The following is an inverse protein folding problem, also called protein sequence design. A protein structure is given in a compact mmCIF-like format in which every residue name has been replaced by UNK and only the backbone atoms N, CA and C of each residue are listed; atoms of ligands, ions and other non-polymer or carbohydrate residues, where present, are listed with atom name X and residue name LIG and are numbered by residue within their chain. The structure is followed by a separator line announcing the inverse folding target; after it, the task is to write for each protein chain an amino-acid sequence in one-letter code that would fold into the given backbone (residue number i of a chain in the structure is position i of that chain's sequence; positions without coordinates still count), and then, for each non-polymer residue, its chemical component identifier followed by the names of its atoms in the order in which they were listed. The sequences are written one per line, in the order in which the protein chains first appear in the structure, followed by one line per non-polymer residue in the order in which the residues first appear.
data_IF_930763138883
#
_entry.id   IF_930763138883
#
_cell.length_a   1.000
_cell.length_b   1.000
_cell.length_c   1.000
_cell.angle_alpha   90.00
_cell.angle_beta   90.00
_cell.angle_gamma   90.00
#
_symmetry.space_group_name_H-M   'P 1'
#
loop_
_entity.id
_entity.type
_entity.pdbx_description
1 polymer ?
#
# COMPACT_ATOMS: atom_id res chain seq x y z
N UNK A 1 -7.75 -11.32 -5.97
CA UNK A 1 -6.36 -10.19 -6.73
C UNK A 1 -5.07 -10.41 -6.58
N UNK A 2 -4.50 -9.78 -7.82
CA UNK A 2 -3.06 -10.63 -8.58
C UNK A 2 -1.98 -8.93 -8.16
N UNK A 3 -1.22 -9.36 -7.47
CA UNK A 3 -0.14 -8.01 -7.16
C UNK A 3 0.89 -8.82 -7.74
N UNK A 4 2.00 -7.79 -8.54
CA UNK A 4 3.49 -8.59 -8.79
C UNK A 4 4.25 -7.32 -8.57
N UNK A 5 5.24 -7.44 -8.02
CA UNK A 5 5.69 -9.20 -7.62
C UNK A 5 4.80 -9.53 -6.08
N UNK A 6 4.62 -10.87 -6.45
CA UNK A 6 4.22 -11.50 -4.95
C UNK A 6 4.91 -11.61 -3.80
N UNK A 7 4.00 -10.82 -2.99
CA UNK A 7 4.46 -10.20 -1.70
C UNK A 7 4.61 -11.82 -0.91
N UNK A 8 5.15 -12.03 0.32
CA UNK A 8 5.56 -12.98 1.09
C UNK A 8 4.28 -13.53 1.84
N UNK A 9 3.29 -12.60 2.38
CA UNK A 9 2.54 -13.09 2.82
C UNK A 9 1.25 -11.97 2.85
N UNK A 10 0.32 -12.50 2.40
CA UNK A 10 -0.88 -11.22 1.93
C UNK A 10 -2.54 -12.34 2.25
N UNK A 11 -3.30 -11.75 3.27
CA UNK A 11 -4.66 -12.20 3.38
C UNK A 11 -5.49 -11.07 3.08
N UNK A 12 -6.44 -12.19 2.47
CA UNK A 12 -7.91 -11.32 1.98
C UNK A 12 -8.81 -11.47 3.17
N UNK A 13 -9.38 -10.01 3.30
CA UNK A 13 -10.41 -9.85 4.13
C UNK A 13 -11.78 -9.35 3.84
N UNK A 14 -12.39 -9.72 4.50
CA UNK A 14 -13.82 -9.43 3.86
C UNK A 14 -14.20 -7.36 3.78
N UNK A 15 -14.50 -7.31 2.45
CA UNK A 15 -14.95 -5.69 2.59
C UNK A 15 -13.48 -4.87 1.44
N UNK A 16 -14.38 -3.55 1.54
CA UNK A 16 -13.69 -3.30 0.49
C UNK A 16 -13.30 -1.38 0.76
N UNK A 17 -12.04 -0.78 0.85
CA UNK A 17 -12.82 0.63 0.71
C UNK A 17 -11.84 1.28 -0.53
N UNK A 18 -12.62 2.52 -0.63
CA UNK A 18 -12.59 3.45 -1.67
C UNK A 18 -11.76 4.60 -1.57
N UNK A 19 -10.61 4.43 -2.80
CA UNK A 19 -9.57 5.92 -2.69
C UNK A 19 -10.25 6.44 -3.62
N UNK A 20 -9.67 7.92 -3.75
CA UNK A 20 -9.77 9.09 -5.43
C UNK A 20 -9.56 8.08 -6.27
N UNK A 21 -10.47 8.09 -7.44
CA UNK A 21 -10.30 7.04 -8.39
C UNK A 21 -9.32 7.95 -9.71
N UNK A 22 -8.82 9.22 -8.98
CA UNK A 22 -7.58 10.09 -9.83
C UNK A 22 -6.35 9.46 -9.15
N UNK A 23 -6.16 8.75 -8.67
CA UNK A 23 -4.94 8.56 -7.72
C UNK A 23 -4.25 7.39 -9.02
N UNK A 24 -5.27 6.67 -9.25
CA UNK A 24 -5.22 5.10 -10.71
C UNK A 24 -4.50 5.76 -11.66
N UNK A 25 -4.26 7.16 -12.03
CA UNK A 25 -4.01 8.04 -12.97
C UNK A 25 -2.67 8.65 -12.74
N UNK A 26 -2.39 8.32 -11.78
CA UNK A 26 -0.81 8.87 -11.35
C UNK A 26 0.42 7.91 -11.90
N UNK A 27 1.49 8.46 -12.09
CA UNK A 27 2.59 7.54 -13.00
C UNK A 27 3.25 7.13 -11.02
N UNK A 28 3.91 5.65 -10.91
CA UNK A 28 4.35 5.34 -9.78
C UNK A 28 5.08 6.32 -8.78
N UNK A 29 5.88 7.01 -9.39
CA UNK A 29 6.56 8.55 -8.71
C UNK A 29 6.03 9.10 -8.34
N UNK A 30 5.02 9.60 -9.01
CA UNK A 30 3.93 10.74 -8.59
C UNK A 30 3.44 10.26 -7.25
N UNK A 31 2.76 9.21 -6.98
CA UNK A 31 1.78 8.49 -6.12
C UNK A 31 2.79 8.59 -5.11
N UNK A 32 3.84 7.85 -5.87
CA UNK A 32 4.89 7.69 -3.83
C UNK A 32 4.98 9.18 -3.42
N UNK A 33 5.24 10.15 -3.96
CA UNK A 33 5.23 11.62 -3.63
C UNK A 33 4.17 11.83 -2.46
N UNK A 34 2.78 11.74 -3.16
CA UNK A 34 1.36 11.63 -2.56
C UNK A 34 1.64 11.09 -1.44
N UNK A 35 1.75 9.92 -1.38
CA UNK A 35 1.65 9.02 -0.33
C UNK A 35 2.77 9.45 0.88
N UNK A 36 3.84 10.06 0.21
CA UNK A 36 4.82 11.03 1.52
C UNK A 36 4.35 12.01 2.45
N UNK A 37 3.47 12.78 1.18
CA UNK A 37 2.94 13.71 1.53
C UNK A 37 1.83 14.06 2.58
N UNK A 38 0.84 12.46 2.06
CA UNK A 38 -0.07 12.48 3.25
C UNK A 38 -1.86 12.26 2.29
N UNK A 39 -2.21 11.04 2.04
CA UNK A 39 -3.49 10.48 1.16
C UNK A 39 -4.02 10.29 2.22
N UNK A 40 -5.80 11.47 2.32
CA UNK A 40 -6.84 10.98 3.17
C UNK A 40 -7.26 9.35 3.07
N UNK A 41 -6.82 9.31 3.88
CA UNK A 41 -7.80 7.75 4.30
C UNK A 41 -6.81 6.95 4.05
N UNK A 42 -5.24 7.02 4.14
CA UNK A 42 -4.12 6.41 4.00
C UNK A 42 -3.32 6.87 5.32
N UNK A 43 -2.47 6.18 6.38
CA UNK A 43 -1.73 6.47 7.32
C UNK A 43 -0.27 6.01 6.96
N UNK A 44 1.11 6.69 6.80
CA UNK A 44 1.62 5.95 7.40
C UNK A 44 2.41 6.09 8.41
N UNK A 45 2.56 5.18 8.93
CA UNK A 45 3.52 4.58 10.29
C UNK A 45 5.18 4.04 10.37
N UNK A 46 5.83 5.22 10.68
CA UNK A 46 7.52 4.33 10.99
C UNK A 46 7.41 3.03 11.61
N UNK A 47 8.09 2.12 11.41
CA UNK A 47 8.38 1.25 12.63
C UNK A 47 9.55 0.45 12.19
N UNK A 48 10.76 1.46 13.31
CA UNK A 48 11.90 1.00 13.63
C UNK A 48 12.21 -0.83 13.38
N UNK A 49 11.38 -1.74 14.23
CA UNK A 49 11.53 -3.22 14.15
C UNK A 49 11.68 -3.33 12.46
N UNK A 50 11.24 -3.08 11.70
CA UNK A 50 11.04 -3.16 10.35
C UNK A 50 12.62 -3.42 9.31
N UNK A 51 12.43 -4.64 8.81
CA UNK A 51 13.96 -4.73 7.73
C UNK A 51 13.98 -3.29 6.97
N UNK A 52 14.68 -3.01 6.18
CA UNK A 52 15.15 -1.73 5.37
C UNK A 52 14.24 -1.04 4.25
N UNK A 53 13.77 -2.98 3.34
CA UNK A 53 12.74 -2.72 2.12
C UNK A 53 11.32 -4.10 2.74
N UNK A 54 11.68 -3.86 4.10
CA UNK A 54 10.13 -4.53 4.99
C UNK A 54 9.13 -3.74 4.60
N UNK A 55 7.95 -3.94 4.70
CA UNK A 55 6.44 -3.10 4.91
C UNK A 55 5.54 -3.47 5.13
N UNK A 56 4.58 -3.56 5.86
CA UNK A 56 3.21 -3.59 5.70
C UNK A 56 2.13 -3.22 5.71
N UNK A 57 1.12 -3.35 4.88
CA UNK A 57 0.08 -2.66 4.24
C UNK A 57 -1.34 -3.68 4.75
N UNK A 58 -2.02 -2.76 5.16
CA UNK A 58 -3.22 -3.02 5.42
C UNK A 58 -4.42 -2.22 4.69
N UNK A 59 -5.32 -2.79 4.70
CA UNK A 59 -6.35 -2.39 4.01
C UNK A 59 -7.20 -2.68 4.87
N UNK A 60 -8.29 -1.71 5.30
CA UNK A 60 -9.76 -1.87 5.63
C UNK A 60 -11.14 -1.03 5.72
N UNK A 61 -12.09 -1.32 5.69
CA UNK A 61 -13.13 -0.03 5.64
C UNK A 61 -13.07 1.19 5.87
N UNK A 62 -12.47 1.53 6.91
CA UNK A 62 -12.01 2.68 7.82
C UNK A 62 -10.48 3.23 7.01
N UNK A 63 -10.34 2.45 6.12
CA UNK A 63 -8.75 3.04 5.39
C UNK A 63 -7.57 2.27 5.34
N UNK A 64 -6.88 3.01 4.44
CA UNK A 64 -5.27 2.26 4.39
C UNK A 64 -4.58 2.54 5.75
N UNK A 65 -3.73 1.44 5.70
CA UNK A 65 -1.93 1.77 6.98
C UNK A 65 -1.21 1.13 6.01
N UNK A 66 -0.25 1.91 6.18
CA UNK A 66 1.22 1.81 5.58
C UNK A 66 2.15 1.31 7.13
N UNK A 67 3.05 0.48 6.96
CA UNK A 67 4.46 0.75 8.23
C UNK A 67 5.57 0.01 7.29
N UNK A 68 6.51 0.82 8.23
CA UNK A 68 7.87 0.84 6.97
C UNK A 68 8.67 1.25 7.82
N UNK A 69 9.78 0.91 8.04
CA UNK A 69 11.29 1.37 8.60
C UNK A 69 11.96 2.87 7.99
N UNK A 70 11.85 2.61 6.82
CA UNK A 70 12.53 4.19 6.21
C UNK A 70 11.49 3.70 4.34
N UNK A 71 12.07 4.78 3.77
CA UNK A 71 11.34 5.46 2.44
C UNK A 71 11.67 4.25 1.46
N UNK A 72 12.72 3.01 1.80
CA UNK A 72 12.40 2.15 0.04
C UNK A 72 11.35 1.02 0.77
N UNK A 73 11.30 0.53 2.16
CA UNK A 73 9.66 0.00 2.33
C UNK A 73 8.94 0.47 1.91
N UNK A 74 8.37 2.30 2.50
CA UNK A 74 7.61 2.74 2.07
C UNK A 74 7.35 3.12 0.91
N UNK A 75 8.24 2.65 -0.21
CA UNK A 75 8.65 2.66 -2.04
C UNK A 75 8.06 1.82 -2.17
N UNK A 76 8.13 0.57 -1.46
CA UNK A 76 8.04 -0.78 -1.92
C UNK A 76 6.33 -1.27 -1.61
N UNK A 77 5.94 -0.30 -0.35
CA UNK A 77 4.06 -0.40 -0.30
C UNK A 77 3.53 0.25 -1.01
N UNK A 78 4.01 1.71 -1.25
CA UNK A 78 3.38 2.24 -2.43
C UNK A 78 3.39 1.72 -3.92
N UNK A 79 4.43 1.01 -4.22
CA UNK A 79 3.83 0.41 -5.72
C UNK A 79 3.43 -0.84 -5.95
N UNK A 80 3.44 -1.69 -4.24
CA UNK A 80 1.85 -2.37 -4.19
C UNK A 80 0.70 -2.02 -4.35
N UNK A 81 0.65 -0.66 -3.55
CA UNK A 81 -0.92 -0.15 -2.92
C UNK A 81 -1.21 0.84 -4.52
N UNK A 82 -0.20 0.82 -5.62
CA UNK A 82 -0.58 2.19 -6.64
C UNK A 82 -1.00 0.41 -7.79
N UNK A 83 -0.58 -0.92 -7.63
CA UNK A 83 -0.98 -1.36 -8.35
C UNK A 83 -2.37 -2.25 -8.23
N UNK A 84 -2.76 -2.01 -6.47
CA UNK A 84 -3.92 -2.39 -6.46
C UNK A 84 -4.97 -0.65 -6.98
N UNK A 85 -4.93 0.53 -6.61
CA UNK A 85 -5.85 1.09 -6.96
C UNK A 85 -5.63 1.54 -8.28
N UNK A 86 -4.43 0.91 -9.36
CA UNK A 86 -4.73 0.77 -10.61
C UNK A 86 -5.83 -0.19 -11.39
N UNK A 87 -5.39 -1.34 -10.71
CA UNK A 87 -6.53 -2.00 -11.05
C UNK A 87 -8.04 -2.43 -10.73
N UNK A 88 -8.63 -1.71 -9.34
CA UNK A 88 -9.48 -1.31 -8.77
C UNK A 88 -9.88 -0.08 -9.45
N UNK A 89 -9.37 0.77 -10.25
CA UNK A 89 -10.02 2.40 -9.97
C UNK A 89 -10.39 2.65 -9.04
N UNK A 90 -9.56 2.93 -8.23
CA UNK A 90 -9.23 3.28 -6.41
C UNK A 90 -10.19 2.58 -5.93
N UNK A 91 -10.48 1.39 -5.94
CA UNK A 91 -11.62 0.69 -5.04
C UNK A 91 -10.59 -0.86 -5.01
N UNK A 92 -10.36 -0.69 -3.59
CA UNK A 92 -9.49 -1.69 -2.91
C UNK A 92 -10.28 -2.86 -2.11
N UNK A 93 -9.52 -3.92 -2.50
CA UNK A 93 -9.94 -4.95 -1.34
C UNK A 93 -9.84 -4.82 -0.28
N UNK A 94 -9.78 -5.19 0.86
CA UNK A 94 -9.55 -5.21 2.21
C UNK A 94 -8.86 -6.34 2.42
N UNK A 95 -7.43 -5.99 2.69
CA UNK A 95 -6.40 -7.14 2.75
C UNK A 95 -5.51 -6.95 3.91
N UNK A 96 -4.53 -7.72 4.39
CA UNK A 96 -3.54 -7.53 5.55
C UNK A 96 -1.92 -8.21 4.48
N UNK A 97 -1.53 -6.94 3.71
CA UNK A 97 -0.49 -7.69 3.18
C UNK A 97 1.43 -6.75 4.05
N UNK A 98 1.92 -7.91 4.08
CA UNK A 98 3.51 -8.29 4.73
C UNK A 98 4.57 -8.47 3.63
N UNK A 99 5.69 -8.07 3.41
CA UNK A 99 6.56 -8.08 2.72
C UNK A 99 8.07 -7.61 3.07
N UNK A 100 8.67 -8.96 3.15
CA UNK A 100 10.10 -8.50 3.47
C UNK A 100 10.86 -9.78 2.22
N UNK A 101 12.02 -8.86 1.56
CA UNK A 101 12.78 -9.11 0.99
C UNK A 101 13.68 -10.18 1.64
N UNK A 102 13.98 -11.90 0.64
CA UNK A 102 14.89 -12.54 1.00
C UNK A 102 16.25 -12.02 1.92
#
# INVERSE_FOLDING_TARGET
MMIFPQPQQMDILPGAYQLCADLAKLPLVDFFQQVKAGIPGVTVTTEPLLGKEEYRLTVEEGGVAIASSCDEGLFRAATTLHQMVTKGEGKLECCAIQDKPA
#
